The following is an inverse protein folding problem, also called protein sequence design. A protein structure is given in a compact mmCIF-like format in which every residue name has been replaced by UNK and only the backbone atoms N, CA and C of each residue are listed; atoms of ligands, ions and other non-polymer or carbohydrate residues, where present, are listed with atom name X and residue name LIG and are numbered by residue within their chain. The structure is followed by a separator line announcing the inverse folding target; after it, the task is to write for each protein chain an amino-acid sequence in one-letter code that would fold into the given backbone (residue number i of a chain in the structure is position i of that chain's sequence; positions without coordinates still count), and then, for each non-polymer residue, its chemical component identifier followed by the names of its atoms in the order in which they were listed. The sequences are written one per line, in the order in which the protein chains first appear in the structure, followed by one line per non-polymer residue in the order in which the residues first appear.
data_IF_374224456749
#
_entry.id   IF_374224456749
#
_cell.length_a   1.000
_cell.length_b   1.000
_cell.length_c   1.000
_cell.angle_alpha   90.00
_cell.angle_beta   90.00
_cell.angle_gamma   90.00
#
_symmetry.space_group_name_H-M   'P 1'
#
loop_
_entity.id
_entity.type
_entity.pdbx_description
1 polymer ?
#
# COMPACT_ATOMS: atom_id res chain seq x y z
N UNK A 1 33.69 6.14 2.64
CA UNK A 1 32.96 6.30 1.67
C UNK A 1 31.72 5.42 2.25
N UNK A 2 30.38 5.52 2.79
CA UNK A 2 29.84 6.79 2.62
C UNK A 2 28.87 6.51 3.80
N UNK A 3 28.60 7.65 4.78
CA UNK A 3 27.62 8.08 5.34
C UNK A 3 26.58 6.97 5.86
N UNK A 4 26.36 6.52 6.63
CA UNK A 4 24.92 5.80 7.37
C UNK A 4 23.97 6.77 7.66
N UNK A 5 23.03 6.65 6.37
CA UNK A 5 22.06 7.82 6.52
C UNK A 5 21.47 7.64 7.92
N UNK A 6 21.41 8.81 8.07
CA UNK A 6 20.74 9.02 9.97
C UNK A 6 19.67 8.47 9.47
N UNK A 7 18.69 7.87 10.39
CA UNK A 7 17.47 7.40 10.78
C UNK A 7 16.80 8.55 10.70
N UNK A 8 16.39 9.15 9.52
CA UNK A 8 15.15 9.85 8.92
C UNK A 8 14.38 10.13 9.91
N UNK A 9 13.96 11.01 11.29
CA UNK A 9 12.87 10.77 12.32
C UNK A 9 11.98 11.25 11.26
N UNK A 10 11.24 10.87 10.60
CA UNK A 10 10.04 10.63 9.84
C UNK A 10 9.45 10.10 11.32
N UNK A 11 8.39 11.22 11.23
CA UNK A 11 7.41 10.73 12.40
C UNK A 11 6.95 9.95 11.94
N UNK A 12 6.97 8.30 12.47
CA UNK A 12 6.65 7.12 12.14
C UNK A 12 5.08 7.02 12.08
N UNK A 13 4.40 7.13 10.76
CA UNK A 13 2.98 7.56 10.37
C UNK A 13 2.32 6.42 11.03
N UNK A 14 1.78 6.30 12.30
CA UNK A 14 0.87 5.30 12.54
C UNK A 14 -0.53 4.57 11.35
N UNK A 15 -0.55 3.35 11.55
CA UNK A 15 -1.43 2.92 10.67
C UNK A 15 -2.60 3.58 10.68
N UNK A 16 -3.71 4.15 11.66
CA UNK A 16 -4.63 5.28 11.70
C UNK A 16 -4.60 6.45 10.78
N UNK A 17 -3.35 7.18 10.98
CA UNK A 17 -2.83 8.35 9.92
C UNK A 17 -3.12 7.91 8.83
N UNK A 18 -2.46 7.12 8.13
CA UNK A 18 -2.08 6.12 7.00
C UNK A 18 -3.62 6.20 5.80
N UNK A 19 -4.16 5.77 6.88
CA UNK A 19 -5.31 5.19 6.22
C UNK A 19 -6.12 6.56 6.27
N UNK A 20 -6.40 7.51 7.27
CA UNK A 20 -7.07 8.80 7.14
C UNK A 20 -6.70 9.73 5.71
N UNK A 21 -5.07 9.70 5.41
CA UNK A 21 -4.68 10.10 4.49
C UNK A 21 -4.38 9.32 3.13
N UNK A 22 -4.91 8.28 3.30
CA UNK A 22 -5.11 7.62 1.68
C UNK A 22 -7.14 7.78 1.66
N UNK A 23 -7.53 7.74 2.68
CA UNK A 23 -9.23 8.59 2.58
C UNK A 23 -9.42 10.03 1.81
N UNK A 24 -8.50 10.81 2.72
CA UNK A 24 -8.29 11.71 2.02
C UNK A 24 -8.11 12.40 0.90
N UNK A 25 -6.85 11.80 0.26
CA UNK A 25 -6.29 11.56 -1.21
C UNK A 25 -7.84 11.41 -2.14
N UNK A 26 -8.22 10.05 -1.60
CA UNK A 26 -9.63 9.87 -2.39
C UNK A 26 -10.52 10.70 -2.89
N UNK A 27 -10.97 11.69 -1.89
CA UNK A 27 -11.71 12.88 -1.36
C UNK A 27 -11.46 13.93 -2.20
N UNK A 28 -10.23 14.53 -1.85
CA UNK A 28 -9.51 16.17 -2.31
C UNK A 28 -8.36 15.36 -3.96
N UNK A 29 -8.82 15.67 -4.62
CA UNK A 29 -8.15 15.11 -5.97
C UNK A 29 -6.97 16.20 -6.36
N UNK A 30 -6.41 16.53 -7.44
CA UNK A 30 -5.46 17.35 -7.32
C UNK A 30 -5.34 18.66 -8.15
N UNK A 31 -6.59 18.94 -8.38
CA UNK A 31 -7.70 20.69 -8.59
C UNK A 31 -8.28 20.95 -7.17
N UNK A 32 -8.24 20.59 -6.22
CA UNK A 32 -8.62 21.02 -4.97
C UNK A 32 -7.97 22.07 -4.24
N UNK A 33 -8.52 23.25 -4.30
CA UNK A 33 -7.43 24.32 -4.07
C UNK A 33 -7.10 24.26 -2.54
N UNK A 34 -6.14 24.28 -1.94
CA UNK A 34 -5.82 24.00 -0.03
C UNK A 34 -5.85 22.66 0.14
N UNK A 35 -5.62 21.49 -1.06
CA UNK A 35 -5.47 20.43 -1.09
C UNK A 35 -5.12 19.56 0.40
N UNK A 36 -3.74 20.12 0.67
CA UNK A 36 -3.13 19.67 1.64
C UNK A 36 -3.18 20.07 3.07
N UNK A 37 -3.46 21.40 2.90
CA UNK A 37 -4.13 21.98 4.11
C UNK A 37 -5.65 21.31 4.53
N UNK A 38 -6.20 20.64 4.15
CA UNK A 38 -7.31 20.17 4.66
C UNK A 38 -6.97 18.99 4.47
N UNK A 39 -5.91 17.73 3.81
CA UNK A 39 -5.46 16.79 4.45
C UNK A 39 -4.94 16.39 5.80
N UNK A 40 -3.98 17.37 5.87
CA UNK A 40 -3.27 17.77 7.11
C UNK A 40 -4.51 17.66 8.18
N UNK A 41 -5.32 18.70 8.14
CA UNK A 41 -6.32 18.97 9.13
C UNK A 41 -7.03 17.63 9.48
N UNK A 42 -7.24 17.33 8.41
CA UNK A 42 -8.07 15.17 8.69
C UNK A 42 -7.21 14.20 9.54
N UNK A 43 -5.80 14.33 8.92
CA UNK A 43 -5.01 13.36 9.45
C UNK A 43 -4.67 13.81 11.07
N UNK A 44 -4.48 15.06 11.44
CA UNK A 44 -4.32 15.13 12.67
C UNK A 44 -2.79 15.14 13.44
N UNK A 45 -2.77 16.19 14.30
CA UNK A 45 -1.14 15.79 14.56
C UNK A 45 0.01 16.27 13.50
N UNK A 46 -0.65 16.42 12.03
CA UNK A 46 0.37 16.67 11.79
C UNK A 46 0.32 18.10 10.33
N UNK A 47 1.58 18.57 9.88
CA UNK A 47 1.32 19.81 9.01
C UNK A 47 1.29 19.34 7.65
N UNK A 48 1.28 20.63 6.92
CA UNK A 48 1.08 20.31 5.41
C UNK A 48 2.05 19.86 4.72
N UNK A 49 3.78 20.34 4.96
CA UNK A 49 4.73 19.69 4.46
C UNK A 49 4.96 18.25 5.01
N UNK A 50 4.31 17.88 6.14
CA UNK A 50 4.57 16.68 6.29
C UNK A 50 3.68 15.55 5.43
N UNK A 51 2.32 15.81 4.95
CA UNK A 51 1.61 15.28 4.41
C UNK A 51 2.18 15.05 2.71
N UNK A 52 2.62 16.14 2.30
CA UNK A 52 3.21 16.64 1.15
C UNK A 52 4.65 15.32 0.91
N UNK A 53 5.29 15.45 2.47
CA UNK A 53 6.45 14.01 2.21
C UNK A 53 6.05 12.67 1.99
N UNK A 54 4.65 12.47 3.13
CA UNK A 54 3.84 11.74 2.77
C UNK A 54 3.22 11.40 1.61
N UNK A 55 3.09 11.84 0.64
CA UNK A 55 2.73 11.99 -0.49
C UNK A 55 3.87 11.55 -1.26
N UNK A 56 4.87 12.44 -2.12
CA UNK A 56 6.13 12.12 -2.22
C UNK A 56 6.47 10.56 -1.85
N UNK A 57 6.09 10.25 -0.92
CA UNK A 57 7.48 9.05 -0.38
C UNK A 57 6.48 7.51 -1.11
N UNK A 58 4.72 7.65 -0.92
CA UNK A 58 3.93 6.93 -1.86
C UNK A 58 4.11 7.26 -3.45
N UNK A 59 4.14 8.16 -3.53
CA UNK A 59 4.55 7.97 -5.28
C UNK A 59 6.05 7.03 -5.65
N UNK A 60 7.42 7.32 -4.77
CA UNK A 60 8.43 6.58 -4.90
C UNK A 60 7.91 5.40 -5.14
N UNK A 61 6.83 4.91 -3.65
CA UNK A 61 6.56 3.46 -3.64
C UNK A 61 5.82 2.42 -4.91
N UNK A 62 4.67 3.45 -5.24
CA UNK A 62 4.17 3.28 -6.43
C UNK A 62 4.86 3.05 -7.78
N UNK A 63 5.98 3.75 -8.04
CA UNK A 63 7.04 3.75 -9.20
C UNK A 63 8.04 2.47 -8.91
N UNK A 64 8.47 2.11 -7.57
CA UNK A 64 8.92 1.06 -7.58
C UNK A 64 7.94 -0.20 -7.42
N UNK A 65 6.92 -0.07 -7.27
CA UNK A 65 6.31 -1.75 -7.50
C UNK A 65 5.73 -1.62 -9.35
N UNK A 66 5.49 -0.51 -9.57
CA UNK A 66 5.55 -0.75 -11.35
C UNK A 66 6.51 -0.75 -12.31
N UNK A 67 7.84 -0.27 -11.74
CA UNK A 67 8.92 -1.03 -11.97
C UNK A 67 8.98 -2.66 -12.12
N UNK A 68 8.59 -3.39 -11.76
CA UNK A 68 8.55 -4.10 -11.24
C UNK A 68 10.03 -4.93 -10.32
N UNK A 69 10.64 -3.58 -9.31
CA UNK A 69 11.08 -3.72 -8.25
C UNK A 69 11.17 -4.24 -6.81
N UNK A 70 9.72 -5.21 -6.33
CA UNK A 70 9.19 -5.40 -5.75
C UNK A 70 9.24 -6.58 -5.84
N UNK A 71 10.20 -7.54 -5.60
CA UNK A 71 9.77 -9.22 -5.85
C UNK A 71 8.30 -9.36 -5.53
N UNK A 72 7.91 -9.88 -6.27
CA UNK A 72 6.48 -10.61 -5.97
C UNK A 72 6.79 -12.21 -5.09
N UNK A 73 5.56 -12.25 -4.14
CA UNK A 73 5.70 -13.31 -3.19
C UNK A 73 5.45 -14.44 -4.13
N UNK A 74 6.37 -15.66 -3.76
CA UNK A 74 6.22 -17.17 -4.28
C UNK A 74 5.01 -17.17 -3.70
N UNK A 75 3.59 -16.72 -4.61
CA UNK A 75 2.51 -17.93 -4.35
C UNK A 75 2.63 -19.34 -5.09
N UNK A 76 2.32 -20.12 -4.59
CA UNK A 76 2.29 -21.47 -4.83
C UNK A 76 1.17 -21.60 -6.31
N UNK A 77 2.12 -21.83 -7.15
CA UNK A 77 1.43 -22.38 -8.46
C UNK A 77 0.41 -23.30 -8.05
N UNK A 78 -1.05 -23.00 -7.79
CA UNK A 78 -1.67 -23.91 -7.56
C UNK A 78 -2.56 -24.58 -8.63
N UNK A 79 -1.50 -25.19 -9.35
CA UNK A 79 -1.73 -25.77 -10.78
C UNK A 79 -1.06 -26.82 -11.83
N UNK A 80 -0.11 -27.53 -10.67
CA UNK A 80 0.82 -28.32 -10.63
C UNK A 80 0.23 -29.62 -9.96
N UNK A 81 -0.81 -29.92 -9.54
CA UNK A 81 -1.77 -31.05 -9.04
C UNK A 81 -2.04 -31.19 -9.47
N UNK A 82 -1.70 -32.75 -10.58
CA UNK A 82 -2.40 -33.40 -10.81
C UNK A 82 -4.11 -33.64 -10.77
N UNK A 83 -4.85 -34.35 -11.75
CA UNK A 83 -6.36 -34.62 -11.65
C UNK A 83 -6.08 -35.06 -10.30
N UNK A 84 -7.80 -35.19 -10.21
CA UNK A 84 -8.60 -35.91 -9.84
C UNK A 84 -8.89 -35.24 -8.06
N UNK A 85 -9.89 -34.35 -7.95
CA UNK A 85 -10.47 -34.25 -6.98
C UNK A 85 -12.42 -34.06 -7.60
N UNK A 86 -12.41 -34.09 -8.75
CA UNK A 86 -13.79 -34.12 -9.31
C UNK A 86 -14.49 -35.99 -9.30
N UNK A 87 -13.19 -36.80 -9.21
CA UNK A 87 -13.63 -38.23 -9.32
C UNK A 87 -13.63 -38.84 -8.20
N UNK A 88 -12.90 -38.24 -7.16
CA UNK A 88 -13.34 -38.04 -5.59
C UNK A 88 -14.74 -37.79 -5.12
N UNK A 89 -15.38 -37.08 -5.72
CA UNK A 89 -16.62 -36.03 -5.27
C UNK A 89 -17.55 -37.38 -5.86
N UNK A 90 -17.58 -37.63 -7.49
CA UNK A 90 -18.25 -38.66 -7.80
C UNK A 90 -18.77 -40.27 -7.19
N UNK A 91 -17.28 -40.28 -6.40
CA UNK A 91 -17.39 -41.82 -5.51
C UNK A 91 -18.43 -41.63 -4.39
N UNK A 92 -18.65 -40.49 -3.57
CA UNK A 92 -19.13 -40.49 -2.39
C UNK A 92 -20.50 -40.03 -2.86
N UNK A 93 -21.39 -39.70 -3.83
CA UNK A 93 -22.68 -39.35 -4.37
C UNK A 93 -23.04 -40.90 -5.06
N UNK A 94 -22.51 -42.27 -5.58
CA UNK A 94 -23.30 -43.13 -6.05
C UNK A 94 -23.70 -44.32 -4.77
N UNK A 95 -24.93 -43.69 -4.10
CA UNK A 95 -25.73 -45.06 -3.07
C UNK A 95 -25.64 -46.34 -3.85
#
# INVERSE_FOLDING_TARGET
MSKLSSPQTSLTWTAKQNKLFENALATYDEETPDRWHKIARIVGGTTEEEVKRQYEILLSDIKRIESGKVPLPKYRKVGASNISNEEKRLKILKL
#
